data_IF_523643864499
#
_entry.id   IF_523643864499
#
_cell.length_a   1.000
_cell.length_b   1.000
_cell.length_c   1.000
_cell.angle_alpha   90.00
_cell.angle_beta   90.00
_cell.angle_gamma   90.00
#
_symmetry.space_group_name_H-M   'P 1'
#
loop_
_entity.id
_entity.type
_entity.pdbx_description
1 polymer ?
#
# COMPACT_ATOMS: atom_id res chain seq x y z
N UNK A 1 5.17 18.22 -3.61
CA UNK A 1 4.40 16.96 -4.26
C UNK A 1 3.07 18.21 -4.33
N UNK A 2 2.56 18.23 -5.60
CA UNK A 2 1.10 18.64 -5.49
C UNK A 2 0.42 17.40 -5.24
N UNK A 3 -1.32 17.75 -4.42
CA UNK A 3 -2.42 16.78 -4.40
C UNK A 3 -2.61 16.00 -5.43
N UNK A 4 -2.66 16.34 -6.66
CA UNK A 4 -2.96 15.24 -7.82
C UNK A 4 -1.48 14.30 -8.06
N UNK A 5 -0.61 14.75 -7.52
CA UNK A 5 0.72 14.04 -7.80
C UNK A 5 0.33 12.63 -7.29
N UNK A 6 0.20 12.87 -5.59
CA UNK A 6 -0.09 12.42 -4.35
C UNK A 6 -1.04 10.95 -5.38
N UNK A 7 -2.01 11.56 -5.56
CA UNK A 7 -2.86 10.96 -5.89
C UNK A 7 -2.95 9.70 -6.47
N UNK A 8 -1.93 10.59 -7.88
CA UNK A 8 -1.68 9.46 -9.39
C UNK A 8 -0.59 7.89 -8.79
N UNK A 9 0.46 9.19 -7.88
CA UNK A 9 1.31 7.83 -6.90
C UNK A 9 0.70 7.06 -6.20
N UNK A 10 -0.46 6.96 -5.78
CA UNK A 10 -1.40 5.76 -4.63
C UNK A 10 -1.34 4.95 -6.20
N UNK A 11 -2.60 5.48 -6.97
CA UNK A 11 -3.02 4.49 -7.87
C UNK A 11 -2.50 3.77 -8.21
N UNK A 12 -1.18 4.17 -8.88
CA UNK A 12 0.56 3.31 -9.02
C UNK A 12 0.92 1.99 -7.85
N UNK A 13 1.03 2.68 -7.25
CA UNK A 13 1.57 1.76 -6.00
C UNK A 13 0.34 0.72 -5.64
N UNK A 14 -1.26 1.04 -5.44
CA UNK A 14 -1.80 0.38 -4.89
C UNK A 14 -2.14 -0.70 -6.57
N UNK A 15 -2.05 -0.33 -7.48
CA UNK A 15 -1.76 -1.28 -8.70
C UNK A 15 -0.89 -2.33 -8.39
N UNK A 16 0.62 -1.83 -8.37
CA UNK A 16 1.75 -2.60 -7.99
C UNK A 16 1.40 -3.31 -6.87
N UNK A 17 1.30 -3.39 -5.84
CA UNK A 17 0.50 -4.11 -4.49
C UNK A 17 -0.21 -5.24 -5.05
N UNK A 18 -1.58 -4.91 -5.86
CA UNK A 18 -2.11 -5.86 -5.95
C UNK A 18 -1.85 -6.68 -6.94
N UNK A 19 -1.21 -7.02 -8.18
CA UNK A 19 -0.60 -7.16 -9.05
C UNK A 19 0.25 -8.56 -8.45
N UNK A 20 1.67 -7.80 -8.10
CA UNK A 20 2.71 -8.28 -7.24
C UNK A 20 2.20 -8.95 -6.26
N UNK A 21 1.21 -8.81 -4.92
CA UNK A 21 0.72 -9.73 -4.27
C UNK A 21 0.44 -10.77 -4.30
N UNK A 22 -0.37 -11.47 -5.58
CA UNK A 22 -1.01 -12.10 -6.56
C UNK A 22 0.10 -13.12 -6.97
N UNK A 23 0.87 -12.33 -7.51
CA UNK A 23 2.00 -13.27 -8.04
C UNK A 23 3.11 -13.26 -7.52
N UNK A 24 3.41 -13.00 -5.77
CA UNK A 24 4.08 -13.47 -4.98
C UNK A 24 3.36 -14.65 -4.09
N UNK A 25 1.78 -14.74 -4.02
CA UNK A 25 1.02 -16.31 -3.36
C UNK A 25 1.31 -17.13 -4.83
N UNK A 26 1.04 -16.81 -6.20
CA UNK A 26 1.24 -18.01 -7.46
C UNK A 26 2.29 -18.23 -7.67
N UNK A 27 3.56 -17.56 -6.86
CA UNK A 27 4.95 -18.31 -6.69
C UNK A 27 4.85 -19.13 -5.67
N UNK A 28 4.18 -19.37 -4.39
CA UNK A 28 4.35 -20.38 -3.65
C UNK A 28 4.44 -21.98 -4.02
N UNK A 29 4.16 -22.17 -5.14
CA UNK A 29 3.95 -23.54 -5.62
C UNK A 29 4.92 -24.00 -6.70
N UNK A 30 6.14 -22.94 -6.62
CA UNK A 30 7.35 -23.48 -7.91
C UNK A 30 8.44 -23.21 -6.91
N UNK A 31 8.62 -23.75 -5.97
CA UNK A 31 10.08 -24.05 -5.01
C UNK A 31 10.92 -22.77 -5.08
N UNK A 32 10.76 -21.99 -5.24
CA UNK A 32 11.73 -20.66 -5.78
C UNK A 32 12.53 -20.72 -4.48
N UNK A 33 13.78 -20.03 -4.18
CA UNK A 33 13.83 -19.46 -2.76
C UNK A 33 13.89 -17.79 -3.23
N UNK A 34 13.95 -17.52 -4.47
CA UNK A 34 14.05 -16.00 -4.41
C UNK A 34 12.52 -15.86 -4.38
N UNK A 35 12.01 -14.08 -4.08
CA UNK A 35 10.49 -14.10 -4.11
C UNK A 35 10.76 -12.14 -4.83
N UNK A 36 11.31 -11.81 -5.41
CA UNK A 36 11.51 -10.51 -5.94
C UNK A 36 9.65 -9.52 -5.80
N UNK A 37 8.73 -10.38 -6.32
CA UNK A 37 7.04 -9.84 -5.89
C UNK A 37 7.14 -9.18 -4.67
N UNK A 38 7.60 -10.53 -3.16
CA UNK A 38 7.69 -9.64 -2.11
C UNK A 38 8.34 -8.60 -1.41
N UNK A 39 9.32 -8.31 -2.37
CA UNK A 39 10.39 -7.32 -1.85
C UNK A 39 9.40 -5.77 -2.96
N UNK A 40 9.53 -6.10 -3.70
CA UNK A 40 8.54 -4.87 -4.62
C UNK A 40 6.91 -4.74 -3.99
N UNK A 41 6.45 -5.59 -3.15
CA UNK A 41 5.04 -5.39 -2.47
C UNK A 41 5.48 -4.33 -0.95
N UNK A 42 6.69 -5.29 -0.45
CA UNK A 42 7.21 -4.36 0.53
C UNK A 42 7.02 -2.29 0.35
N UNK A 43 8.96 -2.75 -0.37
CA UNK A 43 8.71 -1.37 -0.95
C UNK A 43 7.54 -0.63 -1.50
N UNK A 44 6.88 -1.06 -2.25
CA UNK A 44 5.22 -0.46 -3.00
C UNK A 44 4.40 -0.08 -1.63
N UNK A 45 4.27 -0.97 -0.56
CA UNK A 45 3.47 -0.46 1.16
C UNK A 45 4.07 0.45 1.67
N UNK A 46 5.41 0.34 1.69
CA UNK A 46 6.56 1.69 2.18
C UNK A 46 6.33 3.18 1.73
N UNK A 47 6.25 2.95 0.69
CA UNK A 47 6.12 4.09 -0.50
C UNK A 47 4.36 4.65 -0.58
N UNK A 48 3.42 3.94 0.07
CA UNK A 48 2.07 4.06 0.02
C UNK A 48 2.12 4.62 1.22
N UNK A 49 2.48 4.13 2.21
CA UNK A 49 2.20 4.62 3.98
C UNK A 49 2.82 5.89 4.03
N UNK A 50 4.37 6.88 2.87
CA UNK A 50 4.73 7.85 2.83
C UNK A 50 3.71 8.84 1.95
N UNK A 51 3.38 8.36 0.87
CA UNK A 51 2.40 8.78 0.02
C UNK A 51 1.07 9.39 1.11
N UNK A 52 0.63 8.74 1.44
CA UNK A 52 -0.26 9.11 2.84
C UNK A 52 0.17 9.87 3.75
N UNK A 53 0.86 9.84 4.23
CA UNK A 53 1.90 11.08 5.29
C UNK A 53 2.13 12.14 4.10
N UNK A 54 2.13 12.29 3.14
CA UNK A 54 2.53 13.69 2.20
C UNK A 54 1.01 13.83 2.22
N UNK A 55 0.02 13.36 1.47
CA UNK A 55 -1.67 13.70 1.39
C UNK A 55 -1.99 14.55 2.26
N UNK A 56 -1.58 13.59 4.13
CA UNK A 56 -2.26 14.53 5.28
C UNK A 56 -1.70 15.53 5.12
N UNK A 57 -0.64 15.61 4.97
CA UNK A 57 0.17 17.22 5.38
C UNK A 57 -0.21 18.43 4.67
N UNK A 58 -0.44 17.76 3.39
CA UNK A 58 -0.96 18.41 2.08
C UNK A 58 -2.40 18.78 2.39
N UNK A 59 -3.30 18.17 2.19
CA UNK A 59 -4.78 18.13 2.94
C UNK A 59 -5.03 19.21 4.01
N UNK A 60 -4.13 19.09 5.40
CA UNK A 60 -3.72 19.74 6.79
C UNK A 60 -3.31 21.20 6.09
N UNK A 61 -2.89 21.59 5.44
CA UNK A 61 -2.19 23.06 5.30
C UNK A 61 -3.26 23.56 3.99
N UNK A 62 -3.87 22.62 3.58
CA UNK A 62 -4.77 23.28 2.63
C UNK A 62 -6.77 23.51 3.18
N UNK A 63 -6.51 23.75 4.36
CA UNK A 63 -8.09 23.43 5.20
C UNK A 63 -8.96 22.62 4.31
N UNK A 64 -8.56 21.55 4.23
CA UNK A 64 -9.41 20.40 3.89
C UNK A 64 -10.35 20.04 4.60
N UNK A 65 -11.71 19.19 4.30
CA UNK A 65 -12.40 18.73 5.40
C UNK A 65 -11.90 18.01 6.42
N UNK A 66 -12.01 17.59 7.61
CA UNK A 66 -11.93 16.77 8.46
C UNK A 66 -12.25 15.15 7.94
N UNK A 67 -12.85 15.17 7.29
CA UNK A 67 -13.00 13.67 6.83
C UNK A 67 -12.04 13.16 5.92
N UNK A 68 -11.42 13.89 4.48
CA UNK A 68 -10.42 14.17 4.06
C UNK A 68 -8.68 13.57 4.94
N UNK A 69 -8.83 14.41 5.74
CA UNK A 69 -7.74 14.40 6.88
C UNK A 69 -8.00 13.16 7.28
N UNK A 70 -8.67 12.72 8.06
CA UNK A 70 -8.94 11.44 8.47
C UNK A 70 -8.92 10.28 7.67
N UNK A 71 -9.75 10.17 6.68
CA UNK A 71 -9.37 9.25 5.51
C UNK A 71 -7.86 9.25 5.33
N UNK A 72 -6.73 10.06 4.81
CA UNK A 72 -6.08 9.84 4.32
C UNK A 72 -5.04 9.25 5.90
N UNK A 73 -5.31 9.94 6.85
CA UNK A 73 -4.61 8.74 8.39
C UNK A 73 -4.97 7.86 8.37
N UNK A 74 -6.06 7.43 8.17
CA UNK A 74 -6.32 6.07 8.19
C UNK A 74 -5.86 5.07 7.42
N UNK A 75 -6.08 5.71 5.80
CA UNK A 75 -5.02 4.56 4.99
C UNK A 75 -4.08 4.34 5.33
N UNK A 76 -2.98 5.45 5.73
CA UNK A 76 -1.18 5.48 6.28
C UNK A 76 -1.30 4.31 7.13
N UNK A 77 -2.47 4.12 8.50
CA UNK A 77 -2.80 3.36 9.13
C UNK A 77 -2.66 2.12 8.76
N UNK A 78 -4.02 1.74 7.53
CA UNK A 78 -3.64 0.44 6.90
C UNK A 78 -2.95 -0.32 6.00
N UNK A 79 -1.80 0.53 5.63
CA UNK A 79 -0.46 0.63 4.47
C UNK A 79 0.30 -0.35 5.53
N UNK A 80 0.35 0.40 7.22
CA UNK A 80 1.34 -0.12 7.85
C UNK A 80 1.11 -1.31 7.73
N UNK A 81 -0.12 -1.78 8.76
CA UNK A 81 -0.90 -3.08 9.18
C UNK A 81 -0.74 -3.55 8.49
N UNK A 82 -0.75 -3.17 6.87
CA UNK A 82 -0.64 -4.23 5.35
C UNK A 82 0.50 -4.69 5.21
N UNK A 83 1.81 -4.23 5.50
CA UNK A 83 3.20 -4.07 5.38
C UNK A 83 3.93 -4.94 6.43
N UNK A 84 3.28 -4.51 8.06
CA UNK A 84 3.57 -5.83 8.74
C UNK A 84 3.04 -6.88 8.88
N UNK A 85 2.33 -7.20 8.19
CA UNK A 85 1.22 -8.77 8.12
C UNK A 85 1.81 -9.39 6.54
N UNK A 86 2.60 -8.09 5.68
CA UNK A 86 3.19 -8.82 4.40
C UNK A 86 4.98 -9.30 4.72
N UNK A 87 5.12 -8.90 5.58
CA UNK A 87 6.45 -9.35 6.14
C UNK A 87 6.52 -10.59 6.84
N UNK A 88 5.24 -10.93 7.41
CA UNK A 88 5.39 -12.14 7.88
C UNK A 88 4.83 -13.17 7.65
N UNK A 89 4.07 -12.62 6.00
CA UNK A 89 3.40 -13.70 5.34
C UNK A 89 4.56 -14.52 4.89
N UNK A 90 3.76 -16.37 4.79
CA UNK A 90 4.29 -17.12 4.10
C UNK A 90 3.47 -17.57 3.06
N UNK A 91 2.82 -16.25 1.97
CA UNK A 91 2.00 -16.40 0.80
C UNK A 91 0.65 -17.75 0.94
N UNK A 92 0.53 -17.97 2.11
CA UNK A 92 -0.95 -18.46 1.63
C UNK A 92 -2.02 -17.84 1.22
N UNK A 93 -1.80 -16.62 1.23
CA UNK A 93 -3.37 -15.95 1.03
C UNK A 93 -3.09 -14.48 0.43
N UNK A 94 -3.36 -13.90 -0.13
CA UNK A 94 -3.10 -12.64 -1.05
C UNK A 94 -3.08 -11.30 0.26
N UNK A 95 -2.86 -11.39 1.24
CA UNK A 95 -3.37 -10.55 2.65
C UNK A 95 -2.67 -9.03 1.90
N UNK A 96 -2.09 -8.50 1.42
CA UNK A 96 -1.32 -7.35 0.81
C UNK A 96 -2.73 -6.58 -0.04
N UNK A 97 -3.06 -7.47 -1.25
CA UNK A 97 -3.99 -7.54 -1.99
C UNK A 97 -5.59 -6.93 -1.23
N UNK A 98 -5.54 -7.42 0.13
CA UNK A 98 -7.26 -7.57 0.19
C UNK A 98 -7.31 -6.50 1.09
N UNK A 99 -6.26 -5.78 1.95
CA UNK A 99 -5.83 -4.60 2.25
C UNK A 99 -6.25 -3.26 1.64
N UNK A 100 -5.39 -3.53 0.29
CA UNK A 100 -5.68 -2.26 -0.68
C UNK A 100 -7.43 -2.58 -1.36
N UNK A 101 -8.35 -3.57 -0.64
CA UNK A 101 -9.47 -3.38 -1.25
C UNK A 101 -10.52 -2.50 0.09
N UNK A 102 -9.14 -2.50 1.20
CA UNK A 102 -10.34 -1.40 2.20
C UNK A 102 -10.04 0.07 2.34
N UNK A 103 -8.92 0.27 1.70
CA UNK A 103 -8.85 2.18 1.07
C UNK A 103 -9.81 2.73 0.88
N UNK A 104 -9.89 3.68 1.28
CA UNK A 104 -10.79 4.93 0.93
C UNK A 104 -10.36 5.93 0.05
#
# INVERSE_FOLDING_TARGET
MELSEIVDLEKRLVKSIKHNCLMCHARRNFERPENPEKEIVLASLDALSSAYEDKYNVLRKGDSSVARITAAKENKRLSLDALAECRICDRQVDRANRHMVELK
#
